data_IF_786381784646
#
_entry.id   IF_786381784646
#
_cell.length_a   1.000
_cell.length_b   1.000
_cell.length_c   1.000
_cell.angle_alpha   90.00
_cell.angle_beta   90.00
_cell.angle_gamma   90.00
#
_symmetry.space_group_name_H-M   'P 1'
#
loop_
_entity.id
_entity.type
_entity.pdbx_description
1 polymer ?
#
# COMPACT_ATOMS: atom_id res chain seq x y z
N UNK A 1 -17.57 7.41 25.01
CA UNK A 1 -16.10 6.55 25.71
C UNK A 1 -16.77 7.17 27.02
N UNK A 2 -16.29 6.15 28.01
CA UNK A 2 -16.17 6.39 29.47
C UNK A 2 -15.60 7.28 29.95
N UNK A 3 -15.75 7.60 30.88
CA UNK A 3 -14.68 8.85 31.32
C UNK A 3 -13.27 7.74 32.51
N UNK A 4 -12.45 9.14 32.46
CA UNK A 4 -11.17 8.21 32.41
C UNK A 4 -11.02 7.95 34.02
N UNK A 5 -11.82 8.15 34.74
CA UNK A 5 -11.98 7.35 36.54
C UNK A 5 -12.56 5.96 35.68
N UNK A 6 -13.25 5.99 35.38
CA UNK A 6 -14.05 4.62 35.29
C UNK A 6 -13.17 3.32 34.41
N UNK A 7 -11.90 3.98 34.06
CA UNK A 7 -10.78 2.47 33.90
C UNK A 7 -10.29 2.48 35.23
N UNK A 8 -9.92 3.19 35.75
CA UNK A 8 -8.96 2.37 36.83
C UNK A 8 -9.46 1.79 37.87
N UNK A 9 -10.80 1.42 37.92
CA UNK A 9 -11.25 0.82 39.10
C UNK A 9 -11.91 -0.74 38.37
N UNK A 10 -11.69 -0.94 36.75
CA UNK A 10 -12.01 -2.12 36.11
C UNK A 10 -10.93 -3.28 36.37
N UNK A 11 -11.56 -4.15 37.15
CA UNK A 11 -10.54 -5.38 37.25
C UNK A 11 -9.92 -5.88 35.64
N UNK A 12 -8.56 -6.63 35.79
CA UNK A 12 -7.73 -6.41 34.64
C UNK A 12 -8.22 -6.97 33.51
N UNK A 13 -9.33 -8.33 33.61
CA UNK A 13 -9.99 -8.75 32.74
C UNK A 13 -11.28 -7.34 31.73
N UNK A 14 -12.09 -6.97 32.79
CA UNK A 14 -12.40 -6.05 32.55
C UNK A 14 -11.90 -4.90 31.69
N UNK A 15 -11.17 -4.23 32.33
CA UNK A 15 -9.83 -3.35 31.59
C UNK A 15 -9.30 -3.98 30.43
N UNK A 16 -8.92 -5.13 29.83
CA UNK A 16 -8.47 -6.17 28.54
C UNK A 16 -9.82 -5.68 27.98
N UNK A 17 -11.07 -6.51 28.07
CA UNK A 17 -11.98 -6.64 27.53
C UNK A 17 -12.53 -4.42 26.81
N UNK A 18 -12.35 -4.12 27.81
CA UNK A 18 -13.16 -2.62 27.12
C UNK A 18 -11.88 -1.93 26.25
N UNK A 19 -10.37 -2.62 26.12
CA UNK A 19 -9.06 -2.24 25.50
C UNK A 19 -9.78 -3.07 23.85
N UNK A 20 -9.99 -4.20 23.62
CA UNK A 20 -9.96 -4.94 22.98
C UNK A 20 -10.99 -4.43 22.05
N UNK A 21 -13.04 -4.41 22.59
CA UNK A 21 -13.50 -3.82 22.13
C UNK A 21 -13.58 -2.19 21.64
N UNK A 22 -12.41 -1.37 22.11
CA UNK A 22 -12.50 -0.36 21.45
C UNK A 22 -11.59 -0.21 20.38
N UNK A 23 -10.49 -1.10 20.56
CA UNK A 23 -9.50 -1.53 19.05
C UNK A 23 -10.47 -1.68 18.23
N UNK A 24 -11.40 -2.81 18.05
CA UNK A 24 -12.08 -3.57 17.28
C UNK A 24 -12.70 -2.20 16.60
N UNK A 25 -13.70 -1.40 17.19
CA UNK A 25 -14.31 -0.09 16.76
C UNK A 25 -13.58 0.45 15.98
N UNK A 26 -11.81 0.52 15.74
CA UNK A 26 -10.88 1.37 14.97
C UNK A 26 -10.17 0.08 13.59
N UNK A 27 -10.74 0.37 12.55
CA UNK A 27 -9.70 -0.69 11.51
C UNK A 27 -8.54 -0.34 11.11
N UNK A 28 -7.96 0.68 11.63
CA UNK A 28 -6.91 1.06 11.82
C UNK A 28 -5.98 0.62 12.83
N UNK A 29 -6.34 -0.04 13.67
CA UNK A 29 -5.80 -0.47 14.72
C UNK A 29 -5.80 -2.32 14.46
N UNK A 30 -6.60 -2.92 13.83
CA UNK A 30 -6.55 -4.33 13.53
C UNK A 30 -5.55 -5.20 14.00
N UNK A 31 -4.11 -4.75 13.77
CA UNK A 31 -3.19 -5.39 13.98
C UNK A 31 -3.11 -5.44 15.28
N UNK A 32 -2.90 -3.85 15.85
CA UNK A 32 -2.94 -3.94 17.55
C UNK A 32 -3.28 -5.21 18.52
N UNK A 33 -4.76 -4.42 18.07
CA UNK A 33 -5.73 -5.18 18.75
C UNK A 33 -4.84 -7.20 18.68
N UNK A 34 -4.58 -7.64 17.39
CA UNK A 34 -4.72 -9.36 17.40
C UNK A 34 -3.75 -9.58 18.24
N UNK A 35 -2.64 -8.67 18.26
CA UNK A 35 -1.56 -9.16 19.11
C UNK A 35 -1.64 -8.82 20.41
N UNK A 36 -2.33 -7.58 21.03
CA UNK A 36 -2.46 -7.93 22.35
C UNK A 36 -3.12 -8.68 22.95
N UNK A 37 -4.57 -9.48 21.70
CA UNK A 37 -5.41 -10.44 22.08
C UNK A 37 -4.44 -11.61 22.53
N UNK A 38 -3.40 -11.79 21.11
CA UNK A 38 -2.32 -12.93 21.82
C UNK A 38 -1.83 -12.92 23.26
N UNK A 39 -1.06 -11.47 23.20
CA UNK A 39 -0.43 -11.66 24.71
C UNK A 39 -1.28 -11.74 25.79
N UNK A 40 -2.70 -11.94 25.74
CA UNK A 40 -3.39 -11.82 26.86
C UNK A 40 -3.55 -12.98 27.29
N UNK A 41 -3.93 -13.85 25.88
CA UNK A 41 -4.36 -15.05 26.26
C UNK A 41 -3.44 -16.04 26.45
N UNK A 42 -2.23 -15.35 26.85
CA UNK A 42 -0.91 -16.50 27.49
C UNK A 42 -0.35 -15.64 28.66
N UNK A 43 -1.38 -14.79 29.05
CA UNK A 43 -1.31 -14.24 30.51
C UNK A 43 -1.40 -15.59 32.08
N UNK A 44 -2.20 -16.44 32.04
CA UNK A 44 -2.16 -16.94 32.80
C UNK A 44 -0.94 -18.32 33.36
N UNK A 45 0.55 -18.41 31.67
CA UNK A 45 1.44 -19.12 31.76
C UNK A 45 2.87 -18.17 32.45
N UNK A 46 2.94 -16.82 32.23
CA UNK A 46 4.08 -16.42 32.54
C UNK A 46 4.39 -15.24 33.58
N UNK A 47 5.31 -15.82 34.30
CA UNK A 47 5.40 -14.95 35.11
C UNK A 47 6.79 -14.48 35.44
N UNK A 48 7.98 -14.54 34.65
CA UNK A 48 9.46 -14.67 34.40
C UNK A 48 9.86 -14.39 33.27
N UNK A 49 9.10 -15.52 32.02
CA UNK A 49 9.36 -15.19 30.45
C UNK A 49 8.62 -14.16 29.73
N UNK A 50 7.89 -13.10 30.26
CA UNK A 50 7.22 -11.79 29.93
C UNK A 50 8.25 -10.97 29.51
N UNK A 51 9.25 -10.48 29.88
CA UNK A 51 9.79 -9.25 29.39
C UNK A 51 10.64 -9.49 28.10
N UNK A 52 10.94 -10.63 27.89
CA UNK A 52 11.84 -10.82 26.79
C UNK A 52 11.16 -11.46 25.50
N UNK A 53 9.84 -12.45 26.11
CA UNK A 53 8.63 -12.36 25.28
C UNK A 53 7.85 -11.02 24.31
N UNK A 54 7.66 -10.25 25.58
CA UNK A 54 7.12 -9.16 24.71
C UNK A 54 8.06 -8.39 23.96
N UNK A 55 9.38 -7.84 24.58
CA UNK A 55 10.45 -7.65 23.58
C UNK A 55 10.60 -7.90 22.43
N UNK A 56 10.49 -9.50 22.00
CA UNK A 56 10.77 -9.97 20.56
C UNK A 56 9.27 -9.64 20.01
N UNK A 57 8.04 -9.82 20.63
CA UNK A 57 7.06 -9.02 19.53
C UNK A 57 7.07 -7.81 19.34
N UNK A 58 7.63 -6.52 20.24
CA UNK A 58 7.76 -5.63 19.63
C UNK A 58 8.47 -5.07 18.81
N UNK A 59 10.16 -5.64 18.68
CA UNK A 59 10.72 -5.76 17.87
C UNK A 59 10.38 -6.65 16.93
N UNK A 60 9.72 -7.54 16.12
CA UNK A 60 9.06 -8.18 15.36
C UNK A 60 7.96 -7.05 14.44
N UNK A 61 7.28 -6.52 15.57
CA UNK A 61 6.21 -5.32 15.18
C UNK A 61 7.44 -4.02 14.38
N UNK A 62 8.31 -3.57 14.68
CA UNK A 62 9.04 -3.19 14.30
C UNK A 62 9.39 -3.55 12.98
N UNK A 63 10.37 -4.54 13.24
CA UNK A 63 10.62 -4.80 11.81
C UNK A 63 9.87 -4.87 10.94
N UNK A 64 8.90 -5.37 10.69
CA UNK A 64 7.72 -5.84 10.28
C UNK A 64 7.49 -4.31 9.50
N UNK A 65 6.98 -3.57 10.70
CA UNK A 65 6.67 -1.65 10.08
C UNK A 65 7.52 -1.29 9.30
N UNK A 66 9.37 -1.45 9.67
CA UNK A 66 10.13 -0.91 8.72
C UNK A 66 10.53 -1.55 7.36
N UNK A 67 10.04 -2.70 7.32
CA UNK A 67 9.65 -3.55 6.34
C UNK A 67 8.36 -3.08 5.18
N UNK A 68 7.54 -2.77 5.73
CA UNK A 68 6.17 -2.03 5.34
C UNK A 68 6.84 -1.03 4.54
N UNK A 69 7.48 -0.11 5.71
CA UNK A 69 7.58 1.48 5.13
C UNK A 69 8.63 1.66 4.30
N UNK A 70 9.89 0.44 3.91
CA UNK A 70 11.02 0.25 2.84
C UNK A 70 10.09 -0.14 1.81
N UNK A 71 8.84 -0.93 1.65
CA UNK A 71 8.50 -1.58 0.49
C UNK A 71 7.82 -0.19 0.14
N UNK A 72 6.85 0.67 0.41
CA UNK A 72 6.42 1.69 0.33
C UNK A 72 7.39 2.79 -0.31
N UNK A 73 8.52 2.83 0.31
CA UNK A 73 9.32 4.13 -0.36
C UNK A 73 10.28 3.63 -1.59
N UNK A 74 10.33 2.60 -1.85
CA UNK A 74 10.61 1.99 -3.40
C UNK A 74 9.50 2.35 -4.39
N UNK A 75 8.38 2.63 -4.02
CA UNK A 75 7.47 2.91 -5.25
C UNK A 75 7.36 4.73 -4.86
N UNK A 76 7.61 5.26 -3.67
CA UNK A 76 7.11 7.00 -3.33
C UNK A 76 8.36 7.51 -3.60
N UNK A 77 9.79 6.96 -3.66
CA UNK A 77 10.74 7.11 -3.84
C UNK A 77 11.06 7.54 -5.46
N UNK A 78 9.69 7.04 -5.91
CA UNK A 78 9.94 7.79 -7.81
C UNK A 78 9.20 8.70 -8.03
N UNK A 79 9.92 9.80 -9.22
CA UNK A 79 8.92 10.44 -9.31
C UNK A 79 7.38 10.66 -9.61
N UNK A 80 6.63 11.36 -8.76
CA UNK A 80 5.23 10.80 -8.65
C UNK A 80 4.78 12.04 -9.25
N UNK A 81 3.26 12.10 -9.83
CA UNK A 81 2.33 12.77 -10.08
C UNK A 81 0.79 12.72 -9.68
N UNK A 82 0.25 13.98 -9.13
CA UNK A 82 -0.90 14.28 -8.78
C UNK A 82 -1.97 14.03 -9.67
N UNK A 83 -3.09 14.25 -9.22
CA UNK A 83 -3.92 13.69 -10.09
C UNK A 83 -4.69 14.80 -10.99
N UNK A 84 -4.15 16.15 -10.87
CA UNK A 84 -3.92 17.11 -11.39
C UNK A 84 -2.80 17.36 -12.95
N UNK A 85 -1.84 16.79 -12.55
CA UNK A 85 -0.68 16.80 -13.16
C UNK A 85 -0.88 16.09 -14.05
N UNK A 86 -1.54 14.63 -14.00
CA UNK A 86 -2.03 13.51 -15.08
C UNK A 86 -2.75 13.77 -15.99
N UNK A 87 -3.90 14.66 -15.71
CA UNK A 87 -4.52 16.06 -16.94
C UNK A 87 -3.33 16.82 -17.91
N UNK A 88 -2.37 17.50 -16.95
CA UNK A 88 -1.18 17.93 -18.00
C UNK A 88 -0.31 17.00 -18.93
N UNK A 89 -0.33 15.94 -18.10
CA UNK A 89 0.99 15.27 -19.18
C UNK A 89 -0.08 14.27 -20.06
N UNK A 90 -1.25 14.19 -20.28
CA UNK A 90 -1.90 13.75 -20.81
C UNK A 90 -2.55 14.84 -21.93
N UNK A 91 -2.21 16.26 -22.02
CA UNK A 91 -2.45 17.17 -22.61
C UNK A 91 -4.21 17.48 -22.62
N UNK A 92 -4.49 17.35 -21.26
CA UNK A 92 -6.01 17.92 -21.13
C UNK A 92 -6.51 18.89 -20.89
N UNK A 93 -7.11 19.56 -21.61
CA UNK A 93 -7.32 20.60 -21.55
C UNK A 93 -9.00 21.30 -20.85
N UNK A 94 -9.49 22.62 -19.74
CA UNK A 94 -10.48 22.60 -19.79
C UNK A 94 -10.89 22.16 -18.69
N UNK A 95 -12.53 22.39 -18.44
CA UNK A 95 -12.97 21.92 -16.65
C UNK A 95 -13.20 20.47 -16.75
N UNK A 96 -12.89 19.59 -17.43
CA UNK A 96 -13.03 18.11 -17.35
C UNK A 96 -11.38 17.78 -16.84
N UNK A 97 -10.21 18.68 -16.33
CA UNK A 97 -9.62 17.87 -15.87
C UNK A 97 -9.35 17.19 -14.53
N UNK A 98 -9.93 17.84 -13.71
CA UNK A 98 -10.09 16.64 -12.42
C UNK A 98 -10.47 15.26 -12.73
N UNK A 99 -11.23 14.96 -13.70
CA UNK A 99 -11.84 13.71 -13.40
C UNK A 99 -10.96 12.31 -14.75
N UNK A 100 -10.18 12.97 -15.21
CA UNK A 100 -8.98 12.15 -16.34
C UNK A 100 -8.10 11.33 -15.54
N UNK A 101 -7.80 11.38 -14.42
CA UNK A 101 -6.92 10.77 -13.53
C UNK A 101 -7.95 9.14 -12.93
N UNK A 102 -9.09 9.91 -13.05
CA UNK A 102 -9.77 8.91 -11.60
C UNK A 102 -10.36 8.51 -13.25
N UNK A 103 -10.66 8.56 -14.57
CA UNK A 103 -11.19 7.88 -15.51
C UNK A 103 -10.34 6.95 -16.46
N UNK A 104 -8.87 7.30 -15.99
CA UNK A 104 -7.90 6.11 -16.46
C UNK A 104 -7.90 5.16 -15.55
N UNK A 105 -7.66 5.65 -14.58
CA UNK A 105 -7.68 4.94 -13.26
C UNK A 105 -8.81 3.64 -13.46
N UNK A 106 -9.78 4.07 -13.47
CA UNK A 106 -11.27 3.24 -13.32
C UNK A 106 -10.85 2.51 -14.74
N UNK A 107 -10.26 2.70 -15.93
CA UNK A 107 -9.85 1.78 -16.83
C UNK A 107 -8.72 0.60 -16.57
N UNK A 108 -8.08 0.96 -15.90
CA UNK A 108 -6.93 -0.04 -15.77
C UNK A 108 -5.58 0.58 -16.38
N UNK A 109 -6.03 1.56 -17.27
CA UNK A 109 -4.86 2.29 -17.99
C UNK A 109 -3.63 2.83 -17.06
N UNK A 110 -4.19 3.22 -16.05
CA UNK A 110 -2.88 4.08 -15.13
C UNK A 110 -2.71 3.24 -13.73
N UNK A 111 -1.73 3.06 -13.00
CA UNK A 111 -1.78 2.86 -11.50
C UNK A 111 -1.63 4.19 -10.43
N UNK A 112 -2.49 4.14 -9.46
CA UNK A 112 -1.92 5.20 -8.30
C UNK A 112 -2.19 4.75 -7.11
N UNK A 113 -1.42 5.24 -6.32
CA UNK A 113 -1.28 4.26 -5.50
C UNK A 113 -2.01 5.88 -3.99
N UNK A 114 -2.78 4.87 -3.50
CA UNK A 114 -3.43 6.06 -2.08
C UNK A 114 -2.10 6.54 -0.99
N UNK A 115 -2.32 8.02 -0.98
CA UNK A 115 -1.41 8.08 0.31
C UNK A 115 -2.09 9.47 0.82
N UNK A 116 -2.41 8.97 2.13
CA UNK A 116 -2.64 10.27 2.92
C UNK A 116 -3.92 10.56 2.39
N UNK A 117 -5.05 9.36 2.12
CA UNK A 117 -6.20 9.82 1.23
C UNK A 117 -6.81 10.70 -0.35
N UNK A 118 -5.22 10.72 -0.94
CA UNK A 118 -4.92 11.35 -2.25
C UNK A 118 -4.21 10.61 -2.60
N UNK A 119 -4.78 10.20 -4.53
CA UNK A 119 -3.93 9.07 -5.12
C UNK A 119 -2.66 9.95 -5.65
N UNK A 120 -1.58 9.54 -5.87
CA UNK A 120 -0.43 9.96 -6.43
C UNK A 120 -0.26 8.43 -7.71
N UNK A 121 0.55 9.19 -8.89
CA UNK A 121 0.86 8.22 -9.82
C UNK A 121 2.13 8.06 -10.13
N UNK A 122 3.13 7.08 -10.13
CA UNK A 122 3.78 7.46 -10.82
C UNK A 122 4.39 7.50 -12.08
N UNK A 123 5.44 8.58 -12.25
CA UNK A 123 5.35 9.34 -13.40
C UNK A 123 5.85 8.65 -14.51
N UNK A 124 6.80 7.55 -14.79
CA UNK A 124 6.84 6.82 -15.95
C UNK A 124 5.91 6.36 -16.82
N UNK A 125 4.80 6.41 -16.26
CA UNK A 125 3.45 5.90 -16.92
C UNK A 125 3.19 6.55 -17.93
N UNK A 126 3.98 7.98 -17.93
CA UNK A 126 3.14 9.10 -19.16
C UNK A 126 4.38 9.64 -19.58
N UNK A 127 3.99 9.85 -21.30
CA UNK A 127 5.09 9.86 -22.29
C UNK A 127 4.50 11.16 -22.80
N UNK A 128 5.81 12.70 -21.85
CA UNK A 128 5.17 13.95 -21.89
C UNK A 128 5.67 14.56 -22.96
N UNK A 129 6.28 14.09 -23.43
CA UNK A 129 6.50 14.22 -24.97
C UNK A 129 5.68 13.92 -25.98
N UNK A 130 5.00 13.37 -26.19
CA UNK A 130 3.51 13.03 -26.82
C UNK A 130 2.09 13.39 -26.20
N UNK A 131 2.50 14.00 -25.13
CA UNK A 131 1.45 13.99 -23.92
C UNK A 131 -0.35 13.39 -23.96
N UNK A 132 0.62 11.63 -23.40
CA UNK A 132 -0.11 10.62 -23.62
C UNK A 132 0.31 9.77 -22.29
N UNK A 133 -0.65 9.02 -22.05
CA UNK A 133 -0.02 7.39 -21.35
C UNK A 133 0.83 6.38 -22.22
N UNK A 134 1.52 6.21 -22.14
CA UNK A 134 2.77 5.15 -22.70
C UNK A 134 2.06 3.66 -23.00
N UNK A 135 1.41 3.38 -24.93
CA UNK A 135 0.84 2.59 -24.76
C UNK A 135 0.37 1.13 -24.09
N UNK A 136 2.10 0.59 -24.38
CA UNK A 136 2.47 -0.51 -23.72
C UNK A 136 2.21 -0.40 -21.77
N UNK A 137 2.13 -0.05 -21.26
CA UNK A 137 2.08 0.49 -20.11
C UNK A 137 0.65 0.52 -19.49
N UNK A 138 -0.57 1.32 -20.60
CA UNK A 138 -1.82 1.14 -19.90
C UNK A 138 -2.74 -0.77 -20.74
N UNK A 139 -1.80 -0.91 -21.38
CA UNK A 139 -2.01 -2.93 -21.99
C UNK A 139 -1.55 -3.43 -21.01
N UNK A 140 -0.42 -3.02 -20.07
CA UNK A 140 -0.14 -4.23 -18.82
C UNK A 140 -0.92 -3.87 -17.73
N UNK A 141 -1.73 -2.30 -17.65
CA UNK A 141 -1.79 -2.12 -15.97
C UNK A 141 -3.33 -2.62 -16.27
N UNK A 142 -3.59 -2.57 -17.36
CA UNK A 142 -5.51 -3.32 -17.61
C UNK A 142 -5.10 -4.92 -17.53
N UNK A 143 -4.08 -5.91 -17.70
CA UNK A 143 -3.69 -6.91 -16.69
C UNK A 143 -3.48 -7.20 -15.36
N UNK A 144 -2.58 -6.20 -15.16
CA UNK A 144 -2.11 -6.53 -13.84
C UNK A 144 -3.28 -6.00 -12.73
N UNK A 145 -3.85 -5.12 -12.88
CA UNK A 145 -4.97 -4.43 -11.56
C UNK A 145 -6.15 -5.04 -11.57
N UNK A 146 -6.31 -6.04 -12.59
CA UNK A 146 -7.64 -7.16 -12.04
C UNK A 146 -7.08 -8.30 -11.01
N UNK A 147 -5.50 -8.28 -10.79
CA UNK A 147 -5.03 -9.42 -9.86
C UNK A 147 -4.28 -8.45 -8.68
N UNK A 148 -4.34 -7.63 -8.54
CA UNK A 148 -3.74 -6.61 -7.16
C UNK A 148 -4.23 -5.47 -7.18
N UNK A 149 -3.93 -4.68 -6.05
CA UNK A 149 -4.55 -3.51 -5.19
C UNK A 149 -3.37 -2.03 -6.04
N UNK A 150 -3.56 -1.00 -6.12
CA UNK A 150 -2.66 0.07 -6.54
C UNK A 150 -1.10 -0.67 -6.07
N UNK A 151 -0.91 -0.42 -4.39
CA UNK A 151 0.34 -0.75 -4.31
C UNK A 151 1.08 -1.50 -4.42
N UNK A 152 0.14 -3.31 -4.68
CA UNK A 152 0.87 -4.17 -5.37
C UNK A 152 1.45 -4.17 -6.98
N UNK A 153 0.59 -3.58 -7.29
CA UNK A 153 1.16 -3.23 -9.29
C UNK A 153 2.05 -2.54 -9.19
N UNK A 154 2.10 -0.92 -8.60
CA UNK A 154 3.35 0.02 -8.37
C UNK A 154 4.33 -1.13 -8.04
N UNK A 155 4.35 -1.91 -7.01
CA UNK A 155 5.58 -2.54 -6.44
C UNK A 155 6.06 -3.33 -7.74
N UNK A 156 4.76 -3.81 -8.41
CA UNK A 156 5.34 -4.69 -9.25
C UNK A 156 6.69 -4.32 -10.43
N UNK A 157 5.94 -3.23 -11.22
CA UNK A 157 6.96 -2.08 -11.94
C UNK A 157 8.28 -1.78 -11.81
N UNK A 158 8.37 -1.78 -10.02
CA UNK A 158 9.73 -1.30 -9.91
C UNK A 158 10.84 -2.91 -9.58
N UNK A 159 10.24 -3.95 -9.46
CA UNK A 159 10.53 -4.94 -8.82
C UNK A 159 11.62 -5.76 -9.85
N UNK A 160 13.26 -5.77 -9.46
CA UNK A 160 14.36 -6.50 -10.16
C UNK A 160 13.84 -7.76 -10.56
N UNK A 161 14.01 -8.38 -11.84
CA UNK A 161 13.71 -9.31 -11.89
C UNK A 161 14.99 -9.63 -13.17
N UNK A 162 15.81 -10.40 -13.28
CA UNK A 162 16.89 -10.93 -14.47
C UNK A 162 17.63 -9.65 -15.01
N UNK A 163 18.00 -8.79 -13.11
CA UNK A 163 18.87 -7.50 -13.56
C UNK A 163 17.79 -6.64 -14.10
N UNK A 164 16.77 -6.13 -14.52
CA UNK A 164 15.51 -5.36 -14.68
C UNK A 164 14.50 -5.17 -14.16
N UNK A 165 14.30 -4.10 -14.10
CA UNK A 165 12.55 -3.26 -13.29
C UNK A 165 11.73 -3.74 -14.75
N UNK A 166 10.34 -4.01 -14.66
CA UNK A 166 9.30 -4.03 -15.43
C UNK A 166 9.44 -2.39 -16.72
N UNK A 167 9.65 -1.30 -15.44
CA UNK A 167 10.04 0.18 -15.99
C UNK A 167 10.80 0.22 -17.30
N UNK A 168 12.13 -0.41 -16.89
CA UNK A 168 13.15 -0.07 -17.73
C UNK A 168 12.80 -0.88 -19.09
N UNK A 169 12.08 -2.23 -19.74
CA UNK A 169 11.58 -2.82 -20.44
C UNK A 169 10.52 -2.12 -21.44
N UNK A 170 9.91 -0.51 -20.81
CA UNK A 170 8.87 0.03 -21.76
C UNK A 170 8.90 0.42 -22.89
N UNK A 171 10.32 0.55 -23.57
CA UNK A 171 10.90 0.93 -24.34
C UNK A 171 12.20 0.08 -25.09
N UNK A 172 12.43 -0.65 -24.34
CA UNK A 172 13.73 -1.64 -24.29
C UNK A 172 13.44 -3.18 -25.12
N UNK A 173 12.05 -3.39 -24.31
CA UNK A 173 11.62 -4.70 -24.58
C UNK A 173 10.01 -5.04 -24.57
N UNK A 174 9.47 -4.27 -25.14
CA UNK A 174 8.11 -4.64 -24.24
C UNK A 174 7.57 -6.16 -24.82
N UNK A 175 8.11 -7.07 -25.54
CA UNK A 175 7.41 -8.05 -25.34
C UNK A 175 7.65 -8.64 -24.19
N UNK A 176 9.02 -8.54 -23.42
CA UNK A 176 9.68 -9.16 -22.20
C UNK A 176 8.99 -8.22 -21.05
N UNK A 177 8.39 -7.48 -20.99
CA UNK A 177 7.88 -6.74 -20.33
C UNK A 177 5.92 -7.27 -20.50
N UNK A 178 5.72 -7.95 -21.47
CA UNK A 178 4.02 -8.52 -21.75
C UNK A 178 4.57 -9.86 -20.64
N UNK A 179 6.01 -10.41 -21.34
CA UNK A 179 5.50 -11.99 -20.83
C UNK A 179 6.00 -11.81 -18.81
N UNK A 180 6.38 -11.20 -18.56
CA UNK A 180 6.45 -10.26 -17.11
C UNK A 180 5.26 -10.27 -16.88
N UNK A 181 4.12 -9.70 -17.31
CA UNK A 181 3.26 -9.26 -17.05
C UNK A 181 1.87 -10.65 -16.93
N UNK A 182 2.12 -11.68 -17.81
CA UNK A 182 1.12 -12.74 -17.75
C UNK A 182 2.01 -13.63 -16.73
N UNK A 183 3.36 -13.56 -16.46
CA UNK A 183 3.61 -14.37 -14.95
C UNK A 183 3.21 -13.74 -13.62
N UNK A 184 2.99 -12.43 -13.73
CA UNK A 184 2.14 -11.97 -12.47
C UNK A 184 0.87 -12.20 -11.86
N UNK A 185 0.22 -12.53 -13.27
CA UNK A 185 -1.22 -12.69 -13.16
C UNK A 185 -1.75 -14.43 -13.24
N UNK A 186 -0.98 -15.04 -13.58
CA UNK A 186 -1.07 -16.88 -13.16
C UNK A 186 -0.49 -17.08 -12.65
#
# INVERSE_FOLDING_TARGET
>A
MPPRDQLADLSDSEFVRAILTELDRRPAFATVRDQLATLLAMGPTLTAVTEAGVGQLVEQALAAARAAIAEQNVVLGQPMLTAVDVAEAVGARGSSNRAVASRLRSRGEIVGVEVQGRFLFPAFQFDLARARVHPVVAEVNRQVTEHGDGWAVARWWMTTVDGHTPVELIERDPELLRARAAQFCG
#
